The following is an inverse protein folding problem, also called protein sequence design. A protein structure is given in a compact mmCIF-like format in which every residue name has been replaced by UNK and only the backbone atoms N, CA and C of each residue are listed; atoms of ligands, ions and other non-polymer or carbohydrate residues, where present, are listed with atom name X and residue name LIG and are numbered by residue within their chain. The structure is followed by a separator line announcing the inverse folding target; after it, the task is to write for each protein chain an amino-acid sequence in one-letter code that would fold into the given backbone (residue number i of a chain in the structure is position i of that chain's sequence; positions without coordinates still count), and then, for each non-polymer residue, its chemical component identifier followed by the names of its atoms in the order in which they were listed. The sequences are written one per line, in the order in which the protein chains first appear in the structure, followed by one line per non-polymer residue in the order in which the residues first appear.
data_IF_865626337829
#
_entry.id   IF_865626337829
#
_cell.length_a   1.000
_cell.length_b   1.000
_cell.length_c   1.000
_cell.angle_alpha   90.00
_cell.angle_beta   90.00
_cell.angle_gamma   90.00
#
_symmetry.space_group_name_H-M   'P 1'
#
loop_
_entity.id
_entity.type
_entity.pdbx_description
1 polymer ?
#
# COMPACT_ATOMS: atom_id res chain seq x y z
N UNK A 1 -3.20 -15.66 25.76
CA UNK A 1 -4.09 -16.11 25.07
C UNK A 1 -5.19 -16.84 25.91
N UNK A 2 -6.46 -16.69 25.99
CA UNK A 2 -7.35 -16.76 26.43
C UNK A 2 -8.40 -18.22 26.24
N UNK A 3 -8.40 -18.58 24.59
CA UNK A 3 -9.61 -19.01 23.75
C UNK A 3 -9.18 -18.92 22.64
N UNK A 4 -7.68 -19.95 22.41
CA UNK A 4 -7.17 -19.66 21.15
C UNK A 4 -8.28 -20.45 19.87
N UNK A 5 -7.96 -19.77 18.84
CA UNK A 5 -8.27 -20.38 17.54
C UNK A 5 -7.47 -20.01 16.46
N UNK A 6 -7.22 -21.03 15.54
CA UNK A 6 -6.83 -20.55 13.65
C UNK A 6 -7.65 -19.67 13.35
N UNK A 7 -6.77 -18.33 12.67
CA UNK A 7 -7.54 -17.29 12.14
C UNK A 7 -8.62 -17.27 11.54
N UNK A 8 -10.06 -17.10 11.62
CA UNK A 8 -11.00 -17.78 10.84
C UNK A 8 -10.49 -17.69 9.48
N UNK A 9 -10.20 -16.43 8.77
CA UNK A 9 -10.04 -16.48 7.32
C UNK A 9 -9.08 -17.38 6.82
N UNK A 10 -7.92 -18.43 7.79
CA UNK A 10 -7.30 -19.57 7.29
C UNK A 10 -8.29 -20.46 6.85
N UNK A 11 -7.96 -21.37 5.84
CA UNK A 11 -8.31 -22.70 5.44
C UNK A 11 -7.38 -23.75 6.15
N UNK A 12 -7.99 -24.41 6.67
CA UNK A 12 -7.51 -25.94 7.11
C UNK A 12 -7.87 -26.94 6.14
N UNK A 13 -6.76 -27.84 5.75
CA UNK A 13 -7.23 -28.45 4.68
C UNK A 13 -6.34 -29.57 4.73
N UNK A 14 -6.45 -30.92 3.63
CA UNK A 14 -5.58 -31.79 3.20
C UNK A 14 -5.57 -32.17 1.52
N UNK A 15 -4.67 -32.54 1.01
CA UNK A 15 -4.69 -32.50 -0.22
C UNK A 15 -4.45 -34.21 0.03
N UNK A 16 -5.51 -34.62 -1.14
CA UNK A 16 -5.37 -36.19 -1.22
C UNK A 16 -4.46 -37.16 -2.05
N UNK A 17 -3.60 -37.88 -1.43
CA UNK A 17 -2.41 -38.18 -1.15
C UNK A 17 -1.27 -37.75 -0.99
N UNK A 18 -1.42 -36.73 -0.01
CA UNK A 18 -0.32 -35.88 0.47
C UNK A 18 -0.38 -36.17 1.75
N UNK A 19 0.42 -36.87 2.83
CA UNK A 19 0.41 -37.14 3.80
C UNK A 19 0.92 -35.70 5.13
N UNK A 20 -0.14 -34.61 4.70
CA UNK A 20 0.35 -33.36 5.09
C UNK A 20 -1.30 -32.82 5.69
N UNK A 21 -0.93 -31.95 6.69
CA UNK A 21 -2.25 -30.84 6.85
C UNK A 21 -1.60 -28.92 6.83
N UNK A 22 -2.60 -28.57 6.01
CA UNK A 22 -1.94 -27.23 5.51
C UNK A 22 -2.93 -26.38 6.36
N UNK A 23 -2.27 -25.19 6.72
CA UNK A 23 -3.26 -23.92 7.59
C UNK A 23 -3.29 -23.19 6.43
N UNK A 24 -3.73 -21.97 6.08
CA UNK A 24 -3.92 -21.39 4.81
C UNK A 24 -3.64 -21.77 3.78
N UNK A 25 -3.57 -20.99 2.45
CA UNK A 25 -3.26 -21.48 1.05
C UNK A 25 -2.12 -20.20 0.16
N UNK A 26 -1.74 -21.51 -0.71
CA UNK A 26 -0.21 -20.44 -1.06
C UNK A 26 1.12 -20.67 -0.96
N UNK A 27 1.89 -20.68 -1.01
CA UNK A 27 3.21 -20.95 -1.20
C UNK A 27 3.60 -20.71 0.54
N UNK A 28 3.08 -19.38 1.00
CA UNK A 28 3.16 -19.29 2.65
C UNK A 28 2.32 -19.91 3.52
N UNK A 29 1.63 -21.04 3.29
CA UNK A 29 1.25 -22.03 3.94
C UNK A 29 1.86 -22.72 4.94
N UNK A 30 1.54 -22.53 6.27
CA UNK A 30 1.80 -23.60 7.12
C UNK A 30 1.60 -24.82 6.88
N UNK A 31 2.60 -25.55 7.07
CA UNK A 31 2.73 -27.43 6.54
C UNK A 31 3.02 -28.28 7.65
N UNK A 32 1.62 -28.73 8.37
CA UNK A 32 2.39 -30.15 9.30
C UNK A 32 2.32 -31.33 8.82
N UNK A 33 3.31 -32.21 8.58
CA UNK A 33 4.59 -33.40 8.13
C UNK A 33 3.98 -34.45 9.14
N UNK A 34 2.99 -35.51 8.04
CA UNK A 34 2.50 -36.62 9.19
C UNK A 34 1.89 -36.50 10.18
N UNK A 35 0.63 -35.52 10.25
CA UNK A 35 0.32 -35.28 11.35
C UNK A 35 -0.66 -36.33 11.93
N UNK A 36 -0.53 -36.71 13.42
CA UNK A 36 -1.34 -37.64 14.00
C UNK A 36 -2.60 -37.52 13.98
N UNK A 37 -2.98 -38.24 14.32
CA UNK A 37 -5.20 -38.34 14.35
C UNK A 37 -5.81 -37.15 15.32
N UNK A 38 -4.33 -37.58 16.31
CA UNK A 38 -4.49 -36.34 17.61
C UNK A 38 -3.77 -34.96 17.09
N UNK A 39 -2.89 -34.63 16.64
CA UNK A 39 -2.54 -33.34 16.02
C UNK A 39 -4.56 -33.07 15.07
N UNK A 40 -4.61 -33.71 14.09
CA UNK A 40 -5.76 -32.95 13.25
C UNK A 40 -6.77 -32.19 14.71
N UNK A 41 -7.10 -33.77 15.60
CA UNK A 41 -8.42 -33.71 16.22
C UNK A 41 -8.12 -31.67 17.29
N UNK A 42 -7.25 -31.68 17.51
CA UNK A 42 -6.51 -30.89 18.07
C UNK A 42 -6.21 -29.07 17.23
N UNK A 43 -6.00 -29.27 16.10
CA UNK A 43 -6.20 -28.05 15.15
C UNK A 43 -7.42 -27.96 15.25
N UNK A 44 -8.60 -29.00 14.72
CA UNK A 44 -9.56 -28.82 14.17
C UNK A 44 -10.63 -28.25 15.59
N UNK A 45 -10.03 -28.18 16.82
CA UNK A 45 -10.57 -27.65 18.25
C UNK A 45 -9.97 -26.45 18.81
N UNK A 46 -9.27 -25.94 17.69
CA UNK A 46 -8.58 -24.06 17.28
C UNK A 46 -9.93 -23.65 16.89
N UNK A 47 -11.33 -23.45 17.31
CA UNK A 47 -12.50 -22.61 17.06
C UNK A 47 -12.62 -21.56 17.94
N UNK A 48 -11.86 -21.84 18.87
CA UNK A 48 -11.98 -20.47 20.24
C UNK A 48 -13.09 -20.93 20.81
N UNK A 49 -13.44 -22.23 21.25
CA UNK A 49 -14.84 -22.67 22.03
C UNK A 49 -14.11 -23.40 23.29
N UNK A 50 -12.87 -23.22 22.69
CA UNK A 50 -11.62 -24.18 24.10
C UNK A 50 -11.15 -23.04 24.81
N UNK A 51 -11.16 -22.85 25.92
CA UNK A 51 -9.71 -22.08 26.89
C UNK A 51 -8.70 -22.93 26.34
N UNK A 52 -7.18 -22.67 26.93
CA UNK A 52 -5.96 -23.54 27.19
C UNK A 52 -5.99 -24.30 27.56
N UNK A 53 -6.91 -24.10 29.37
CA UNK A 53 -6.98 -25.13 30.44
C UNK A 53 -7.58 -26.17 29.82
N UNK A 54 -8.63 -26.10 29.06
CA UNK A 54 -9.41 -26.96 28.24
C UNK A 54 -8.89 -28.02 27.35
N UNK A 55 -8.20 -26.89 26.63
CA UNK A 55 -7.64 -28.15 25.63
C UNK A 55 -6.29 -28.84 26.18
N UNK A 56 -5.12 -28.23 27.03
CA UNK A 56 -3.90 -29.31 27.89
C UNK A 56 -5.10 -30.32 28.46
N UNK A 57 -6.43 -30.53 29.37
CA UNK A 57 -6.94 -31.02 29.53
C UNK A 57 -7.38 -32.35 28.49
N UNK A 58 -7.42 -32.20 27.63
CA UNK A 58 -8.11 -33.16 26.61
C UNK A 58 -6.89 -32.90 25.30
N UNK A 59 -5.51 -32.82 25.31
CA UNK A 59 -4.38 -33.16 24.41
C UNK A 59 -3.18 -33.02 25.47
N UNK A 60 -2.30 -33.79 25.66
CA UNK A 60 -1.41 -33.72 26.75
C UNK A 60 -0.10 -32.94 25.50
N UNK A 61 -0.07 -33.38 24.82
CA UNK A 61 1.32 -31.73 23.95
C UNK A 61 0.66 -30.18 23.08
N UNK A 62 -1.07 -29.95 23.67
CA UNK A 62 -1.18 -28.97 23.67
C UNK A 62 -0.67 -27.53 23.96
N UNK A 63 0.42 -27.89 24.47
CA UNK A 63 1.75 -25.89 25.24
C UNK A 63 2.15 -26.32 23.85
N UNK A 64 3.21 -27.13 23.31
CA UNK A 64 4.03 -27.38 21.96
C UNK A 64 3.64 -26.83 21.22
N UNK A 65 1.85 -27.91 20.98
CA UNK A 65 1.48 -27.20 19.76
C UNK A 65 0.51 -26.03 19.82
N UNK A 66 0.89 -25.31 20.75
CA UNK A 66 -0.14 -24.46 20.44
C UNK A 66 1.00 -22.95 20.42
N UNK A 67 2.30 -23.21 20.94
CA UNK A 67 3.66 -22.62 20.87
C UNK A 67 3.98 -22.40 19.30
N UNK A 68 3.79 -23.41 18.93
CA UNK A 68 4.21 -23.83 17.42
C UNK A 68 3.56 -23.22 16.53
N UNK A 69 1.98 -23.17 16.51
CA UNK A 69 1.16 -22.79 15.88
C UNK A 69 1.25 -21.13 15.85
N UNK A 70 1.46 -20.66 17.13
CA UNK A 70 1.35 -19.29 17.41
C UNK A 70 2.80 -18.61 16.37
N UNK A 71 3.76 -19.47 16.95
CA UNK A 71 5.34 -18.81 16.46
C UNK A 71 5.19 -18.83 14.83
N UNK A 72 3.72 -19.47 13.72
CA UNK A 72 3.61 -19.28 12.63
C UNK A 72 2.98 -18.30 12.42
N UNK A 73 2.24 -17.31 13.58
CA UNK A 73 1.06 -16.26 13.36
C UNK A 73 0.18 -17.03 12.89
N UNK A 74 -0.35 -18.12 13.20
CA UNK A 74 -2.03 -18.37 12.53
C UNK A 74 -2.95 -18.40 13.69
N UNK A 75 -2.60 -18.34 14.69
CA UNK A 75 -3.92 -18.00 16.20
C UNK A 75 -4.05 -16.54 16.52
N UNK A 76 -4.90 -17.01 17.05
CA UNK A 76 -5.96 -15.66 17.44
C UNK A 76 -7.03 -16.07 18.48
N UNK A 77 -6.85 -14.85 19.49
CA UNK A 77 -7.89 -15.05 21.32
C UNK A 77 -9.18 -15.13 20.46
N UNK A 78 -9.52 -15.52 20.41
CA UNK A 78 -11.85 -15.81 20.12
C UNK A 78 -11.95 -14.62 21.24
N UNK A 79 -11.40 -14.88 22.57
CA UNK A 79 -11.82 -14.08 24.38
C UNK A 79 -11.70 -12.09 23.26
N UNK A 80 -10.45 -11.61 22.46
CA UNK A 80 -10.34 -10.59 21.92
C UNK A 80 -11.56 -9.63 21.57
N UNK A 81 -11.51 -8.44 21.79
CA UNK A 81 -12.43 -7.49 21.04
C UNK A 81 -11.71 -6.94 20.64
N UNK A 82 -11.90 -6.95 19.21
CA UNK A 82 -11.41 -6.20 18.32
C UNK A 82 -11.40 -4.29 18.67
N UNK A 83 -11.07 -3.67 18.80
CA UNK A 83 -10.56 -2.02 18.88
C UNK A 83 -11.31 -0.96 17.86
N UNK A 84 -11.87 -1.50 17.09
CA UNK A 84 -12.18 -0.86 15.98
C UNK A 84 -13.69 -0.46 15.59
N UNK A 85 -14.58 0.45 14.88
CA UNK A 85 -16.08 0.79 14.75
C UNK A 85 -16.67 -0.58 13.99
N UNK A 86 -17.29 -1.09 14.18
CA UNK A 86 -18.24 -2.12 14.34
C UNK A 86 -18.43 -1.83 12.82
N UNK A 87 -18.86 -0.45 12.09
CA UNK A 87 -18.97 -0.18 10.56
C UNK A 87 -17.54 -0.58 9.77
N UNK A 88 -16.88 0.30 10.24
CA UNK A 88 -15.57 -0.19 10.17
C UNK A 88 -14.88 -1.83 9.95
N UNK A 89 -15.05 -2.64 10.94
CA UNK A 89 -14.94 -3.94 10.61
C UNK A 89 -15.87 -5.20 9.99
N UNK A 90 -16.83 -4.34 9.33
CA UNK A 90 -17.89 -5.03 8.20
C UNK A 90 -16.99 -4.54 6.96
N UNK A 91 -16.99 -3.35 6.74
CA UNK A 91 -16.75 -2.87 5.60
C UNK A 91 -15.34 -3.19 5.14
N UNK A 92 -14.58 -3.40 5.88
CA UNK A 92 -12.58 -3.81 5.36
C UNK A 92 -12.62 -4.97 6.00
N UNK A 93 -13.39 -5.74 6.07
CA UNK A 93 -13.27 -7.16 6.77
C UNK A 93 -11.92 -7.98 6.29
N UNK A 94 -11.75 -7.84 4.66
CA UNK A 94 -11.04 -8.66 4.02
C UNK A 94 -9.83 -7.78 4.28
N UNK A 95 -9.87 -6.94 4.16
CA UNK A 95 -8.55 -5.93 4.39
C UNK A 95 -7.98 -6.47 5.45
N UNK A 96 -8.93 -6.05 6.54
CA UNK A 96 -8.47 -6.25 7.76
C UNK A 96 -8.06 -7.62 8.40
N UNK A 97 -8.44 -8.81 7.58
CA UNK A 97 -7.82 -10.11 7.54
C UNK A 97 -6.38 -10.14 7.08
N UNK A 98 -6.02 -9.40 5.57
CA UNK A 98 -4.96 -9.46 4.91
C UNK A 98 -3.92 -8.88 6.14
N UNK A 99 -4.32 -7.46 6.57
CA UNK A 99 -3.28 -7.32 7.70
C UNK A 99 -3.21 -8.07 8.88
N UNK A 100 -3.90 -8.79 9.17
CA UNK A 100 -3.42 -9.86 10.43
C UNK A 100 -3.01 -10.60 9.60
N UNK A 101 -2.20 -11.15 8.72
CA UNK A 101 -1.85 -11.86 8.17
C UNK A 101 -0.22 -11.44 8.56
N UNK A 102 -0.12 -10.30 8.95
CA UNK A 102 1.71 -9.49 9.46
C UNK A 102 1.34 -9.31 11.28
N UNK A 103 0.20 -9.56 11.69
CA UNK A 103 0.35 -9.77 13.43
C UNK A 103 1.68 -10.26 13.85
N UNK A 104 1.48 -9.09 14.97
CA UNK A 104 3.08 -9.53 15.99
C UNK A 104 3.01 -8.54 17.28
N UNK A 105 4.08 -9.36 18.11
CA UNK A 105 3.74 -8.72 19.23
C UNK A 105 4.00 -6.76 18.97
N UNK A 106 2.98 -6.50 20.10
CA UNK A 106 2.59 -4.98 19.96
C UNK A 106 2.01 -4.49 18.19
N UNK A 107 1.69 -4.89 18.25
CA UNK A 107 0.57 -4.73 16.35
C UNK A 107 -0.22 -6.09 15.85
N UNK A 108 -1.54 -5.28 15.27
CA UNK A 108 -2.39 -6.21 14.92
C UNK A 108 -2.56 -6.04 13.76
N UNK A 109 -3.39 -6.21 12.61
CA UNK A 109 -4.47 -5.53 11.52
C UNK A 109 -5.41 -4.98 12.17
N UNK A 110 -6.13 -4.90 13.09
CA UNK A 110 -7.12 -4.09 13.40
C UNK A 110 -6.26 -2.40 13.85
N UNK A 111 -5.16 -2.64 14.49
CA UNK A 111 -4.29 -1.13 15.04
C UNK A 111 -3.73 -1.24 13.47
N UNK A 112 -3.61 -1.42 12.81
CA UNK A 112 -3.04 -1.61 10.65
C UNK A 112 -4.30 -0.63 10.11
N UNK A 113 -5.62 -1.23 10.11
CA UNK A 113 -6.66 -0.70 9.86
C UNK A 113 -6.89 1.19 10.32
N UNK A 114 -6.68 0.71 12.00
CA UNK A 114 -6.94 2.36 12.54
C UNK A 114 -6.45 2.93 12.01
N UNK A 115 -4.92 3.22 11.67
CA UNK A 115 -4.32 4.03 10.99
C UNK A 115 -4.43 4.40 10.08
N UNK A 116 -5.08 3.41 8.87
CA UNK A 116 -4.93 3.69 7.30
C UNK A 116 -6.24 4.57 7.47
N UNK A 117 -7.45 4.48 8.97
CA UNK A 117 -8.46 5.51 9.07
C UNK A 117 -7.85 7.00 9.67
N UNK A 118 -6.98 6.57 10.33
CA UNK A 118 -6.65 7.87 11.13
C UNK A 118 -5.45 9.07 10.08
N UNK A 119 -5.16 8.23 8.83
CA UNK A 119 -3.92 8.81 7.86
C UNK A 119 -4.45 9.73 7.02
N UNK A 120 -3.23 10.61 6.48
CA UNK A 120 -3.60 11.57 5.65
C UNK A 120 -2.57 11.18 4.36
N UNK A 121 -3.42 11.28 3.68
CA UNK A 121 -2.41 11.04 2.45
C UNK A 121 -2.63 12.14 0.71
N UNK A 122 -1.40 12.45 0.76
CA UNK A 122 -1.87 13.91 -0.28
C UNK A 122 -1.65 13.25 -2.27
N UNK A 123 -2.15 13.24 -2.84
CA UNK A 123 -1.63 12.98 -4.49
C UNK A 123 -1.34 14.25 -5.10
N UNK A 124 -0.10 14.85 -6.11
CA UNK A 124 -0.01 15.90 -6.66
C UNK A 124 -0.21 15.52 -8.11
N UNK A 125 -1.27 16.00 -8.76
CA UNK A 125 -2.21 15.61 -10.15
C UNK A 125 -2.93 14.62 -10.51
N UNK A 126 -4.00 14.73 -10.48
CA UNK A 126 -5.14 13.61 -10.75
C UNK A 126 -5.06 13.12 -12.30
N UNK A 127 -3.99 13.15 -12.87
CA UNK A 127 -4.11 12.62 -14.60
C UNK A 127 -4.59 11.41 -14.20
N UNK A 128 -4.11 10.05 -15.07
CA UNK A 128 -4.67 9.00 -15.39
C UNK A 128 -4.37 7.91 -13.80
N UNK A 129 -2.92 8.26 -13.86
CA UNK A 129 -2.27 7.47 -12.73
C UNK A 129 -3.15 8.29 -10.95
N UNK A 130 -2.64 9.43 -10.80
CA UNK A 130 -3.14 10.27 -9.55
C UNK A 130 -4.83 10.08 -9.41
N UNK A 131 -5.46 9.97 -10.79
CA UNK A 131 -7.15 9.37 -10.24
C UNK A 131 -7.22 7.96 -9.74
N UNK A 132 -6.26 6.80 -10.18
CA UNK A 132 -6.29 5.94 -9.94
C UNK A 132 -6.00 5.37 -8.57
N UNK A 133 -4.80 6.29 -8.11
CA UNK A 133 -3.83 6.01 -7.12
C UNK A 133 -5.30 6.78 -5.71
N UNK A 134 -5.70 7.34 -6.46
CA UNK A 134 -6.90 8.00 -4.88
C UNK A 134 -8.11 7.03 -4.85
N UNK A 135 -8.47 6.44 -5.59
CA UNK A 135 -9.87 5.70 -6.09
C UNK A 135 -9.72 4.39 -5.21
N UNK A 136 -7.89 3.89 -5.36
CA UNK A 136 -7.66 2.47 -4.57
C UNK A 136 -7.21 3.15 -2.99
N UNK A 137 -6.74 3.92 -2.86
CA UNK A 137 -6.81 4.74 -1.78
C UNK A 137 -7.74 5.33 -0.66
N UNK A 138 -8.55 5.43 -1.34
CA UNK A 138 -9.95 5.82 -0.90
C UNK A 138 -10.89 4.24 -0.39
N UNK A 139 -10.93 3.39 -1.32
CA UNK A 139 -11.63 2.24 -1.31
C UNK A 139 -10.42 1.41 -0.01
N UNK A 140 -9.43 1.00 0.30
CA UNK A 140 -8.45 1.18 1.44
C UNK A 140 -8.69 1.76 2.77
N UNK A 141 -9.26 2.51 2.60
CA UNK A 141 -9.84 3.60 3.38
C UNK A 141 -8.74 4.53 4.46
N UNK A 142 -8.01 5.00 3.78
CA UNK A 142 -7.32 6.08 4.09
C UNK A 142 -8.45 7.66 4.40
N UNK A 143 -8.28 7.86 5.75
CA UNK A 143 -8.92 8.65 6.27
C UNK A 143 -9.44 10.10 5.56
N UNK A 144 -8.14 10.76 5.56
CA UNK A 144 -8.30 11.44 3.89
C UNK A 144 -7.42 11.71 3.09
N UNK A 145 -7.70 12.38 2.43
CA UNK A 145 -7.37 12.39 0.73
C UNK A 145 -7.22 13.79 0.23
N UNK A 146 -6.10 13.88 -0.05
CA UNK A 146 -5.73 15.51 -0.90
C UNK A 146 -5.72 15.13 -1.80
N UNK A 147 -5.92 16.30 -2.73
CA UNK A 147 -5.20 16.13 -4.25
C UNK A 147 -5.50 17.46 -5.02
N UNK A 148 -4.48 17.91 -5.48
CA UNK A 148 -4.09 19.08 -6.60
C UNK A 148 -3.98 18.73 -8.29
N UNK A 149 -5.06 19.48 -8.44
CA UNK A 149 -4.87 20.05 -9.82
C UNK A 149 -5.83 21.04 -10.61
N UNK A 150 -5.74 21.18 -11.82
CA UNK A 150 -6.31 22.57 -12.49
C UNK A 150 -6.68 22.01 -13.39
N UNK A 151 -6.72 20.81 -14.40
CA UNK A 151 -7.25 20.39 -15.05
C UNK A 151 -8.82 20.28 -15.15
N UNK A 152 -9.46 19.82 -16.24
CA UNK A 152 -10.74 19.58 -17.08
C UNK A 152 -10.71 18.05 -17.25
N UNK A 153 -11.46 17.84 -17.42
CA UNK A 153 -11.82 16.06 -17.82
C UNK A 153 -12.03 15.81 -19.71
N UNK A 154 -11.31 15.56 -20.15
CA UNK A 154 -11.48 15.60 -21.72
C UNK A 154 -11.82 14.13 -22.34
N UNK A 155 -12.28 14.36 -23.08
CA UNK A 155 -12.65 12.70 -23.63
C UNK A 155 -11.66 12.08 -24.39
N UNK A 156 -10.22 12.53 -24.41
CA UNK A 156 -9.53 11.65 -24.72
C UNK A 156 -8.51 10.90 -23.40
N UNK A 157 -9.13 11.65 -22.49
CA UNK A 157 -9.35 11.10 -21.13
C UNK A 157 -9.75 9.80 -20.74
N UNK A 158 -10.68 9.27 -21.38
CA UNK A 158 -11.65 8.68 -21.43
C UNK A 158 -10.96 6.59 -21.21
N UNK A 159 -10.67 6.43 -22.36
CA UNK A 159 -9.17 5.12 -22.06
C UNK A 159 -8.50 5.44 -20.95
N UNK A 160 -7.76 5.94 -20.65
CA UNK A 160 -7.14 5.94 -19.62
C UNK A 160 -7.71 6.27 -18.20
N UNK A 161 -8.46 6.62 -17.65
CA UNK A 161 -8.97 7.08 -16.19
C UNK A 161 -10.05 6.58 -16.05
N UNK A 162 -9.78 5.15 -16.04
CA UNK A 162 -11.03 3.90 -14.97
C UNK A 162 -12.14 4.30 -13.92
N UNK A 163 -11.57 5.49 -13.31
CA UNK A 163 -12.43 6.32 -12.40
C UNK A 163 -13.57 6.96 -12.59
N UNK A 164 -13.40 7.71 -14.25
CA UNK A 164 -14.39 8.24 -14.63
C UNK A 164 -15.49 7.99 -16.19
N UNK A 165 -16.47 8.68 -16.42
CA UNK A 165 -17.10 7.86 -17.14
C UNK A 165 -17.41 9.28 -18.21
N UNK A 166 -18.33 9.64 -19.11
CA UNK A 166 -18.77 10.52 -20.47
C UNK A 166 -19.22 11.41 -19.76
N UNK A 167 -20.02 11.49 -18.70
CA UNK A 167 -21.00 12.41 -18.24
C UNK A 167 -19.91 13.55 -17.57
N UNK A 168 -18.67 12.99 -17.20
CA UNK A 168 -17.60 13.51 -16.43
C UNK A 168 -16.48 14.67 -17.95
N UNK A 169 -16.48 14.63 -18.70
CA UNK A 169 -16.24 15.36 -20.02
C UNK A 169 -16.33 16.79 -19.97
N UNK A 170 -15.83 17.67 -19.66
CA UNK A 170 -15.90 19.30 -19.34
C UNK A 170 -16.04 20.05 -18.04
N UNK A 171 -16.26 18.48 -17.04
CA UNK A 171 -16.25 18.69 -15.52
C UNK A 171 -14.83 19.38 -15.46
N UNK A 172 -14.40 19.80 -14.07
CA UNK A 172 -12.87 19.59 -13.52
C UNK A 172 -12.54 18.44 -12.77
N UNK A 173 -11.35 18.05 -12.96
CA UNK A 173 -11.20 16.88 -12.72
C UNK A 173 -10.87 16.89 -10.95
N UNK A 174 -10.83 17.47 -10.34
CA UNK A 174 -10.92 17.28 -9.05
C UNK A 174 -12.73 17.43 -8.27
N UNK A 175 -13.46 17.81 -9.27
CA UNK A 175 -15.15 18.06 -8.72
C UNK A 175 -15.80 16.67 -9.28
N UNK A 176 -15.37 16.03 -10.57
CA UNK A 176 -15.95 14.96 -10.64
C UNK A 176 -14.95 13.61 -9.95
N UNK A 177 -13.59 13.68 -9.25
CA UNK A 177 -13.18 12.90 -8.56
C UNK A 177 -13.72 12.99 -7.10
N UNK A 178 -14.22 13.96 -6.80
CA UNK A 178 -14.99 14.20 -5.80
C UNK A 178 -16.01 13.19 -5.60
N UNK A 179 -16.66 13.43 -6.68
CA UNK A 179 -18.15 13.02 -7.04
C UNK A 179 -17.57 11.23 -6.70
N UNK A 180 -17.22 10.69 -7.50
CA UNK A 180 -17.10 9.47 -7.72
C UNK A 180 -15.92 9.03 -6.18
N UNK A 181 -15.44 9.51 -5.52
CA UNK A 181 -14.63 9.02 -4.26
C UNK A 181 -15.82 9.51 -3.17
N UNK A 182 -16.88 9.95 -3.70
CA UNK A 182 -17.79 9.76 -2.33
C UNK A 182 -19.01 8.67 -2.73
N UNK A 183 -18.75 8.41 -3.69
CA UNK A 183 -19.99 7.47 -4.04
C UNK A 183 -19.48 6.33 -3.69
N UNK A 184 -17.93 5.61 -3.98
CA UNK A 184 -17.29 4.64 -3.33
C UNK A 184 -16.92 4.28 -1.97
N UNK A 185 -16.79 5.62 -1.29
CA UNK A 185 -16.61 5.35 0.37
C UNK A 185 -17.30 6.63 1.16
N UNK A 186 -17.62 7.24 1.72
CA UNK A 186 -18.79 8.28 2.28
C UNK A 186 -17.62 8.24 3.80
N UNK A 187 -17.13 7.37 4.10
CA UNK A 187 -16.28 7.80 5.23
C UNK A 187 -14.72 7.99 5.22
N UNK A 188 -14.60 8.40 3.98
CA UNK A 188 -12.69 8.98 3.96
C UNK A 188 -13.33 10.51 3.59
N UNK A 189 -12.62 11.49 4.05
CA UNK A 189 -12.65 12.95 3.65
C UNK A 189 -11.68 13.16 2.52
N UNK A 190 -12.46 13.81 1.63
CA UNK A 190 -11.51 14.36 0.34
C UNK A 190 -11.43 15.87 0.08
N UNK A 191 -10.10 16.42 0.40
CA UNK A 191 -9.70 17.93 -0.02
C UNK A 191 -9.26 18.47 -1.48
N UNK A 192 -10.05 18.62 -1.91
CA UNK A 192 -9.69 19.58 -3.46
C UNK A 192 -8.87 20.37 -3.37
N UNK A 193 -7.51 21.02 -3.89
CA UNK A 193 -7.07 21.29 -3.96
C UNK A 193 -7.21 22.40 -5.88
N UNK A 194 -7.85 23.24 -6.29
CA UNK A 194 -7.91 23.53 -7.35
C UNK A 194 -6.57 24.68 -7.67
N UNK A 195 -5.45 24.49 -7.84
CA UNK A 195 -4.31 25.33 -7.98
C UNK A 195 -3.23 24.36 -8.54
N UNK A 196 -2.36 25.50 -9.24
CA UNK A 196 -0.67 24.84 -9.94
C UNK A 196 0.00 24.22 -8.87
N UNK A 197 0.66 23.56 -8.98
CA UNK A 197 2.39 23.77 -7.74
C UNK A 197 3.33 24.60 -8.92
N UNK A 198 4.22 25.49 -8.34
CA UNK A 198 4.70 25.94 -9.24
C UNK A 198 6.18 26.69 -8.37
N UNK A 199 6.19 25.28 -7.20
CA UNK A 199 7.54 25.73 -6.40
C UNK A 199 7.44 24.67 -5.77
N UNK A 200 8.36 24.40 -4.73
CA UNK A 200 8.49 23.18 -3.24
C UNK A 200 7.86 23.72 -2.49
N UNK A 201 8.00 25.28 -2.10
CA UNK A 201 6.84 25.43 -0.93
C UNK A 201 5.79 25.26 -1.50
N UNK A 202 4.64 25.21 -2.53
CA UNK A 202 3.62 25.04 -2.81
C UNK A 202 3.41 22.93 -1.77
N UNK A 203 4.36 22.63 -2.38
CA UNK A 203 4.28 20.99 -2.27
C UNK A 203 4.37 21.37 -0.36
N UNK A 204 5.44 22.08 0.56
CA UNK A 204 5.86 21.88 1.54
C UNK A 204 4.41 22.36 2.30
N UNK A 205 3.65 23.34 1.94
CA UNK A 205 2.69 23.43 2.82
C UNK A 205 1.38 22.59 2.50
N UNK A 206 1.40 21.59 1.38
CA UNK A 206 0.26 20.91 1.66
C UNK A 206 0.64 19.55 2.17
N UNK A 207 2.08 18.77 1.73
CA UNK A 207 1.98 17.51 2.14
C UNK A 207 2.70 17.67 4.08
N UNK A 208 2.69 19.22 4.58
CA UNK A 208 3.45 19.15 6.30
C UNK A 208 2.39 18.66 7.08
N UNK A 209 2.83 17.57 7.94
CA UNK A 209 1.88 16.73 8.55
C UNK A 209 1.18 15.46 8.04
N UNK A 210 1.26 15.50 6.00
CA UNK A 210 0.35 14.17 5.93
C UNK A 210 1.83 12.73 6.23
N UNK A 211 0.90 11.90 6.17
CA UNK A 211 1.64 10.48 6.34
C UNK A 211 2.78 9.67 4.67
N UNK A 212 1.77 10.29 4.08
CA UNK A 212 2.66 10.10 2.81
C UNK A 212 2.00 11.13 1.89
N UNK A 213 2.88 11.05 0.68
CA UNK A 213 2.41 11.92 -0.64
C UNK A 213 2.88 10.99 -2.32
N UNK A 214 1.98 11.38 -2.45
CA UNK A 214 2.20 10.89 -4.31
C UNK A 214 2.46 12.12 -5.71
N UNK A 215 4.21 11.62 -6.10
CA UNK A 215 4.20 12.87 -6.79
C UNK A 215 3.45 12.22 -8.73
N UNK A 216 2.58 12.51 -8.74
CA UNK A 216 1.26 12.05 -10.19
C UNK A 216 1.31 13.29 -10.77
N UNK A 217 2.30 13.95 -11.07
CA UNK A 217 2.18 15.24 -11.86
C UNK A 217 3.42 15.43 -12.58
N UNK A 218 3.92 15.10 -13.92
CA UNK A 218 4.93 15.40 -15.04
C UNK A 218 5.32 16.47 -15.25
N UNK A 219 5.01 17.69 -15.29
CA UNK A 219 5.08 19.19 -15.96
C UNK A 219 5.06 20.05 -14.76
N UNK A 220 6.57 20.98 -14.88
CA UNK A 220 7.30 20.28 -15.71
C UNK A 220 8.33 19.33 -14.73
N UNK A 221 8.74 18.43 -15.92
CA UNK A 221 9.15 16.55 -15.53
C UNK A 221 10.07 17.25 -14.66
N UNK A 222 11.18 17.48 -14.86
CA UNK A 222 12.19 17.44 -13.94
C UNK A 222 12.08 18.07 -12.85
N UNK A 223 11.17 19.24 -12.82
CA UNK A 223 11.25 20.48 -11.61
C UNK A 223 9.89 19.87 -10.77
N UNK A 224 8.70 18.95 -11.07
CA UNK A 224 8.04 18.44 -10.32
C UNK A 224 9.02 17.23 -9.40
N UNK A 225 9.81 16.36 -9.73
CA UNK A 225 10.53 15.40 -9.07
C UNK A 225 11.43 16.64 -7.69
N UNK A 226 12.15 17.52 -8.54
CA UNK A 226 12.80 18.28 -7.48
C UNK A 226 12.23 18.76 -6.43
N UNK A 227 11.16 19.31 -6.96
CA UNK A 227 9.83 20.18 -5.88
C UNK A 227 9.57 19.00 -5.02
N UNK A 228 9.34 17.93 -5.69
CA UNK A 228 9.05 16.43 -4.33
C UNK A 228 9.94 16.19 -3.72
N UNK A 229 11.12 15.99 -4.51
CA UNK A 229 12.08 15.81 -3.12
C UNK A 229 13.12 16.60 -2.01
N UNK A 230 12.73 17.93 -2.86
CA UNK A 230 12.79 19.31 -1.70
C UNK A 230 11.53 19.15 -0.69
N UNK A 231 10.56 19.08 -0.85
CA UNK A 231 9.41 19.31 -0.05
C UNK A 231 9.55 17.67 0.96
N UNK A 232 9.96 17.01 0.45
CA UNK A 232 10.06 15.60 1.12
C UNK A 232 11.07 15.59 2.30
N UNK A 233 12.07 16.26 1.69
CA UNK A 233 13.50 16.18 2.59
C UNK A 233 13.22 17.17 3.76
N UNK A 234 12.65 18.72 3.49
CA UNK A 234 12.34 19.60 4.52
C UNK A 234 11.63 18.91 5.42
N UNK A 235 10.12 18.48 5.02
CA UNK A 235 8.80 18.44 5.83
C UNK A 235 9.37 16.54 6.70
N UNK A 236 10.00 15.78 6.40
CA UNK A 236 10.55 14.62 6.64
C UNK A 236 9.06 13.57 6.14
N UNK A 237 8.06 13.86 5.16
CA UNK A 237 7.08 13.00 4.99
C UNK A 237 7.57 12.32 3.62
N UNK A 238 6.90 11.01 3.72
CA UNK A 238 7.41 9.85 2.57
C UNK A 238 7.21 10.16 1.26
N UNK A 239 7.40 10.15 0.09
CA UNK A 239 6.84 9.94 -1.06
C UNK A 239 6.83 8.91 -2.10
N UNK A 240 6.24 8.55 -2.91
CA UNK A 240 6.48 7.41 -3.79
C UNK A 240 6.00 8.41 -5.06
N UNK A 241 6.28 7.37 -6.50
CA UNK A 241 6.01 7.81 -7.47
C UNK A 241 5.36 6.73 -8.86
N UNK A 242 4.99 6.83 -9.63
CA UNK A 242 4.58 5.71 -10.34
C UNK A 242 5.19 6.75 -12.34
N UNK A 243 5.57 5.85 -12.99
CA UNK A 243 5.83 6.52 -14.19
C UNK A 243 5.46 5.34 -15.53
N UNK A 244 5.15 5.72 -16.10
CA UNK A 244 4.77 4.96 -17.43
C UNK A 244 5.86 5.64 -18.33
N UNK A 245 6.45 4.28 -19.48
CA UNK A 245 7.30 4.44 -20.62
C UNK A 245 6.83 3.51 -21.50
N UNK A 246 7.62 3.92 -22.54
CA UNK A 246 7.09 3.07 -23.83
C UNK A 246 6.52 1.85 -23.95
N UNK A 247 7.47 0.61 -22.92
CA UNK A 247 6.88 -0.76 -23.00
C UNK A 247 6.61 -1.36 -21.94
N UNK A 248 6.62 -0.65 -21.07
CA UNK A 248 5.87 -0.56 -19.29
C UNK A 248 5.40 0.59 -18.56
N UNK A 249 5.99 -0.04 -17.38
CA UNK A 249 5.87 1.14 -16.25
C UNK A 249 6.82 1.22 -15.33
N UNK A 250 6.98 1.93 -14.64
CA UNK A 250 7.71 1.99 -13.34
C UNK A 250 6.89 2.23 -11.97
N UNK A 251 7.44 1.65 -10.35
CA UNK A 251 6.44 2.35 -9.40
C UNK A 251 8.31 2.45 -8.65
N UNK A 252 8.19 3.80 -7.81
CA UNK A 252 8.82 3.87 -7.17
C UNK A 252 10.21 5.02 -7.95
N UNK A 253 11.48 5.29 -7.24
CA UNK A 253 11.75 4.80 -5.85
C UNK A 253 10.86 5.29 -4.71
N UNK A 254 10.14 4.82 -3.84
CA UNK A 254 9.42 5.31 -2.62
C UNK A 254 10.74 5.83 -1.76
N UNK A 255 10.55 7.44 -1.40
CA UNK A 255 11.55 7.96 -1.06
C UNK A 255 11.22 8.09 0.83
N UNK A 256 11.82 7.41 1.35
CA UNK A 256 11.81 7.57 2.93
C UNK A 256 12.91 8.77 3.44
N UNK A 257 12.98 9.91 3.83
CA UNK A 257 13.66 10.79 4.27
C UNK A 257 14.60 10.23 5.14
N UNK A 258 15.60 10.13 5.57
CA UNK A 258 16.79 10.13 6.14
C UNK A 258 17.17 8.50 5.88
N UNK A 259 16.29 7.36 5.17
CA UNK A 259 16.64 6.04 5.81
C UNK A 259 16.74 5.75 3.75
N UNK A 260 16.09 6.75 2.98
CA UNK A 260 16.59 5.89 1.71
C UNK A 260 17.52 7.17 0.73
N UNK A 261 18.03 6.75 -0.40
CA UNK A 261 18.40 7.74 -1.09
C UNK A 261 17.37 8.39 -1.90
N UNK A 262 18.05 10.19 -1.98
CA UNK A 262 17.03 10.78 -2.51
C UNK A 262 16.66 10.79 -3.75
N UNK A 263 15.92 11.94 -4.33
CA UNK A 263 16.02 11.73 -6.28
C UNK A 263 17.55 12.37 -6.73
N UNK A 264 18.10 13.49 -5.47
CA UNK A 264 19.67 13.89 -6.63
C UNK A 264 19.79 12.32 -6.57
N UNK A 265 20.19 11.74 -5.36
CA UNK A 265 20.96 10.14 -5.41
C UNK A 265 21.05 9.35 -6.48
N UNK A 266 19.10 9.33 -6.82
CA UNK A 266 19.19 8.19 -7.60
C UNK A 266 19.32 9.28 -9.25
N UNK A 267 19.47 10.16 -9.71
CA UNK A 267 20.07 11.33 -10.89
C UNK A 267 18.96 11.69 -11.21
N UNK A 268 18.45 11.90 -10.74
CA UNK A 268 17.51 13.38 -11.28
C UNK A 268 18.15 13.97 -13.13
N UNK A 269 18.01 13.34 -14.49
CA UNK A 269 18.65 14.09 -15.34
C UNK A 269 18.09 15.20 -15.87
N UNK A 270 18.45 16.04 -16.29
CA UNK A 270 18.03 17.44 -17.41
C UNK A 270 17.77 16.27 -18.90
N UNK A 271 16.77 16.70 -19.25
CA UNK A 271 16.25 16.26 -20.51
C UNK A 271 16.43 17.18 -21.51
N UNK A 272 16.97 17.19 -22.44
CA UNK A 272 16.91 18.56 -23.06
C UNK A 272 16.19 17.33 -24.82
N UNK A 273 14.67 17.66 -24.43
CA UNK A 273 13.96 17.24 -25.60
C UNK A 273 13.98 17.76 -26.62
N UNK A 274 14.20 17.14 -27.86
CA UNK A 274 14.60 18.15 -29.56
C UNK A 274 12.97 18.07 -29.91
N UNK A 275 12.50 16.96 -29.45
CA UNK A 275 11.23 16.76 -30.12
C UNK A 275 9.87 16.07 -28.69
N UNK A 276 9.30 17.18 -28.19
CA UNK A 276 8.01 16.76 -27.76
C UNK A 276 7.18 15.77 -28.27
N UNK A 277 6.78 14.29 -27.60
CA UNK A 277 5.52 13.83 -27.84
C UNK A 277 4.19 14.85 -28.07
N UNK A 278 3.21 14.68 -28.98
CA UNK A 278 2.41 15.78 -29.37
C UNK A 278 0.80 14.58 -28.24
N UNK A 279 1.30 13.08 -27.66
CA UNK A 279 0.11 12.59 -27.33
C UNK A 279 1.09 11.57 -26.53
N UNK A 280 1.07 11.31 -24.93
CA UNK A 280 1.76 10.28 -24.60
C UNK A 280 0.87 8.72 -24.81
N UNK A 281 1.80 7.66 -24.69
CA UNK A 281 1.57 6.16 -25.15
C UNK A 281 1.12 5.89 -23.69
N UNK A 282 -0.24 5.44 -23.43
CA UNK A 282 -0.67 5.38 -22.06
C UNK A 282 -1.93 4.54 -21.94
N UNK A 283 -2.27 3.41 -21.53
CA UNK A 283 -3.45 2.44 -21.15
C UNK A 283 -3.73 2.27 -19.71
N UNK A 284 -5.32 2.23 -19.76
CA UNK A 284 -5.83 2.66 -18.30
C UNK A 284 -5.27 1.15 -17.35
N UNK A 285 -5.54 0.38 -18.32
CA UNK A 285 -5.10 -1.35 -17.44
C UNK A 285 -3.24 -1.09 -17.18
N UNK A 286 -2.66 -0.71 -17.97
CA UNK A 286 -0.81 -0.67 -17.43
C UNK A 286 -0.81 0.79 -15.95
N UNK A 287 -2.01 1.64 -16.16
CA UNK A 287 -1.88 2.86 -15.07
C UNK A 287 -2.33 2.03 -13.71
N UNK A 288 -3.83 0.95 -14.26
CA UNK A 288 -4.43 0.25 -12.48
C UNK A 288 -3.14 -0.83 -12.55
N UNK A 289 -2.71 -1.18 -13.26
CA UNK A 289 -1.78 -2.46 -12.74
C UNK A 289 -0.49 -1.75 -11.67
N UNK A 290 0.09 -0.61 -12.04
CA UNK A 290 1.51 -0.32 -11.23
C UNK A 290 0.63 0.75 -9.97
N UNK A 291 -0.38 1.08 -10.31
CA UNK A 291 -1.12 2.19 -9.05
C UNK A 291 -1.13 1.08 -8.01
N UNK A 292 -2.03 0.02 -8.29
CA UNK A 292 -2.06 -1.19 -7.40
C UNK A 292 -1.06 -1.82 -6.53
N UNK A 293 0.31 -1.92 -7.26
CA UNK A 293 1.36 -2.24 -6.66
C UNK A 293 1.46 -0.99 -6.01
N UNK A 294 1.61 0.03 -6.35
CA UNK A 294 2.06 1.39 -5.34
C UNK A 294 1.52 1.84 -3.92
N UNK A 295 0.05 1.66 -4.30
CA UNK A 295 -1.20 1.37 -3.20
C UNK A 295 -0.84 0.63 -2.15
N UNK A 296 -0.54 -0.76 -2.25
CA UNK A 296 -0.45 -1.77 -1.50
C UNK A 296 0.96 -1.71 -1.12
N UNK A 297 1.87 -0.92 -1.27
CA UNK A 297 3.30 -0.50 -0.81
C UNK A 297 2.88 0.43 -0.35
N UNK A 298 2.34 1.37 0.05
CA UNK A 298 1.42 2.70 1.28
C UNK A 298 0.85 2.27 1.90
N UNK A 299 -0.22 0.97 1.51
CA UNK A 299 -0.81 0.64 2.89
C UNK A 299 -0.18 -0.24 3.68
N UNK A 300 1.19 -0.58 3.28
CA UNK A 300 1.75 -1.96 4.72
C UNK A 300 2.38 -0.46 4.85
N UNK A 301 3.11 0.52 4.52
CA UNK A 301 3.79 1.71 5.18
C UNK A 301 2.95 2.33 6.57
N UNK A 302 1.61 2.69 5.91
CA UNK A 302 0.88 3.49 6.65
C UNK A 302 -0.14 2.71 7.77
N UNK A 303 -0.39 1.81 7.35
CA UNK A 303 -0.61 0.51 8.48
C UNK A 303 0.38 0.35 9.39
N UNK A 304 1.27 0.15 9.48
CA UNK A 304 2.63 -0.48 9.85
C UNK A 304 3.22 -1.64 9.98
N UNK A 305 2.04 -2.13 8.96
CA UNK A 305 2.06 -3.55 8.80
C UNK A 305 3.72 -4.02 8.17
N UNK A 306 4.01 -3.02 7.69
CA UNK A 306 5.86 -3.33 6.94
C UNK A 306 6.59 -1.80 7.48
N UNK A 307 7.83 -2.37 7.82
CA UNK A 307 8.65 -1.46 8.52
C UNK A 307 9.05 -0.36 7.39
N UNK A 308 9.16 -0.83 6.05
CA UNK A 308 9.86 -0.31 4.47
C UNK A 308 9.14 -0.77 3.90
N UNK A 309 9.02 -0.09 2.56
CA UNK A 309 8.58 -0.66 1.02
C UNK A 309 9.78 -1.42 0.12
N UNK A 310 8.83 -2.09 -0.26
CA UNK A 310 9.73 -2.79 -1.07
C UNK A 310 10.59 -1.95 -2.46
N UNK A 311 9.99 -0.63 -2.81
CA UNK A 311 10.45 0.07 -3.67
C UNK A 311 11.22 1.20 -2.83
N UNK A 312 11.24 1.10 -1.79
CA UNK A 312 11.96 1.61 -0.69
C UNK A 312 13.92 2.02 -1.15
N UNK A 313 14.02 2.79 -2.07
CA UNK A 313 15.66 2.98 -2.34
C UNK A 313 15.63 2.55 -3.74
N UNK A 314 14.39 1.90 -4.46
CA UNK A 314 14.19 1.01 -5.55
C UNK A 314 13.38 1.54 -6.50
N UNK A 315 13.89 1.49 -7.41
CA UNK A 315 12.48 1.12 -8.67
C UNK A 315 12.20 -0.19 -9.20
N UNK A 316 10.64 -0.41 -9.02
CA UNK A 316 10.72 -1.85 -10.00
C UNK A 316 9.75 -1.24 -11.31
N UNK A 317 10.36 -1.58 -12.03
CA UNK A 317 10.31 -1.54 -13.65
C UNK A 317 9.30 -3.25 -13.87
N UNK A 318 8.13 -2.49 -14.66
CA UNK A 318 7.36 -3.69 -15.32
C UNK A 318 7.36 -3.78 -16.85
N UNK A 319 7.86 -4.58 -17.48
CA UNK A 319 7.97 -4.59 -18.54
C UNK A 319 6.90 -5.80 -19.11
N UNK A 320 5.97 -4.97 -19.70
CA UNK A 320 4.53 -5.53 -20.62
C UNK A 320 4.57 -6.35 -21.49
N UNK A 321 5.67 -6.46 -22.14
CA UNK A 321 5.98 -7.09 -23.52
C UNK A 321 6.27 -8.30 -22.94
N UNK A 322 6.97 -8.59 -21.93
CA UNK A 322 7.73 -9.96 -21.30
C UNK A 322 7.13 -10.30 -19.89
N UNK A 323 6.66 -9.77 -19.44
CA UNK A 323 5.91 -10.05 -18.25
C UNK A 323 6.74 -10.07 -17.07
N UNK A 324 7.81 -9.57 -17.29
CA UNK A 324 9.07 -9.30 -16.05
C UNK A 324 8.68 -8.14 -14.91
N UNK A 325 9.24 -8.41 -13.70
CA UNK A 325 9.42 -7.44 -12.89
C UNK A 325 11.01 -7.36 -12.26
N UNK A 326 11.72 -6.16 -12.84
CA UNK A 326 12.65 -5.96 -12.65
C UNK A 326 13.08 -5.02 -11.52
N UNK A 327 14.12 -5.52 -10.75
CA UNK A 327 14.43 -4.09 -9.90
C UNK A 327 15.68 -3.36 -9.91
N UNK A 328 15.92 -1.81 -10.36
CA UNK A 328 16.52 -1.02 -9.60
C UNK A 328 17.15 -0.59 -8.47
N UNK A 329 18.38 -0.52 -8.25
CA UNK A 329 18.46 0.07 -7.12
C UNK A 329 19.30 0.87 -6.99
N UNK A 330 19.04 1.83 -5.77
CA UNK A 330 20.07 2.99 -5.79
C UNK A 330 20.98 3.08 -4.55
N UNK A 331 21.91 3.71 -4.77
CA UNK A 331 22.86 4.03 -3.74
C UNK A 331 23.30 5.87 -3.46
N UNK A 332 23.58 6.24 -2.13
CA UNK A 332 23.46 7.29 -1.73
C UNK A 332 24.89 7.77 -2.17
N UNK A 333 24.78 8.97 -2.95
CA UNK A 333 25.92 9.07 -3.18
C UNK A 333 26.39 10.42 -2.13
N UNK A 334 27.86 10.47 -2.12
CA UNK A 334 28.63 11.11 -1.14
C UNK A 334 28.44 12.39 -1.15
N UNK A 335 28.35 12.98 -2.15
CA UNK A 335 28.37 14.59 -2.39
C UNK A 335 26.76 15.13 -2.36
N UNK A 336 25.83 14.27 -1.95
CA UNK A 336 24.89 14.87 -2.37
C UNK A 336 24.22 15.33 -0.95
N UNK A 337 23.75 16.91 -1.25
CA UNK A 337 23.06 17.29 0.70
C UNK A 337 22.32 16.59 1.09
N UNK A 338 21.45 15.22 0.48
CA UNK A 338 20.73 14.75 2.16
C UNK A 338 21.54 14.02 2.69
N UNK A 339 23.16 13.88 2.59
CA UNK A 339 23.90 13.46 3.82
C UNK A 339 24.43 14.08 4.54
N UNK A 340 24.27 15.51 4.94
CA UNK A 340 25.04 16.50 5.19
C UNK A 340 23.99 16.54 6.47
N UNK A 341 25.12 15.96 7.81
CA UNK A 341 24.53 15.87 8.91
C UNK A 341 24.36 14.65 9.30
N UNK A 342 24.66 13.12 8.93
CA UNK A 342 24.84 12.12 9.01
C UNK A 342 25.66 11.62 9.56
N UNK A 343 25.83 10.90 10.80
CA UNK A 343 27.19 10.40 11.21
C UNK A 343 27.66 9.28 10.06
N UNK A 344 29.10 9.46 9.92
CA UNK A 344 29.64 7.94 9.10
C UNK A 344 28.80 6.85 9.51
N UNK A 345 28.54 5.96 8.60
CA UNK A 345 28.50 4.29 8.84
C UNK A 345 29.42 3.52 8.56
#
# INVERSE_FOLDING_TARGET
MLQPRIKEFLRIHQVEGEPHLYIGIGPEKVQISDPTEEMISFTLALDGSLTCGELRARFPEADDWLAALDAQGVLDDAAATPTLDPDDLRRWSRQINHLRLYDREGWDGYEGMRRLREARVVVIGTGAGGTTLLRLLNAAGIGTLEAVDFDTFAEENLPTHPTFDEHDVGVPKLEALQHHLALQNSRSRFIPHHTRIESAEDIVKLVDGADFFFNAYDRPRNQAIRWSNEASLRTGVPFGQIGITDKGARVGPTMLPGRTPCMECVGIRNLNILRPEKSGSLTGTLVAMVAGIAVNEVIGLVSGAKSTSRTAGRSLYVNTETLTFDFTEFSFRADCPCQKGRPPR
#
